data_IF_187218752517
#
_entry.id   IF_187218752517
#
_cell.length_a   1.000
_cell.length_b   1.000
_cell.length_c   1.000
_cell.angle_alpha   90.00
_cell.angle_beta   90.00
_cell.angle_gamma   90.00
#
_symmetry.space_group_name_H-M   'P 1'
#
loop_
_entity.id
_entity.type
_entity.pdbx_description
1 polymer ?
#
# COMPACT_ATOMS: atom_id res chain seq x y z
N UNK A 1 22.35 -40.99 33.77
CA UNK A 1 21.12 -40.32 33.28
C UNK A 1 21.50 -41.03 31.73
N UNK A 2 20.80 -41.89 31.00
CA UNK A 2 21.27 -42.66 29.57
C UNK A 2 21.59 -41.41 28.70
N UNK A 3 22.64 -41.50 28.43
CA UNK A 3 23.32 -40.75 27.12
C UNK A 3 21.60 -40.88 25.95
N UNK A 4 21.48 -42.13 25.92
CA UNK A 4 20.00 -42.05 24.95
C UNK A 4 19.17 -41.00 24.98
N UNK A 5 19.22 -40.51 26.37
CA UNK A 5 18.13 -39.71 26.72
C UNK A 5 17.92 -38.32 26.73
N UNK A 6 19.56 -38.07 26.57
CA UNK A 6 20.12 -36.82 26.05
C UNK A 6 19.73 -36.45 24.78
N UNK A 7 20.17 -37.38 23.77
CA UNK A 7 20.40 -37.56 22.58
C UNK A 7 18.58 -37.11 22.08
N UNK A 8 17.77 -37.48 22.35
CA UNK A 8 16.16 -37.79 22.00
C UNK A 8 16.09 -36.46 22.83
N UNK A 9 16.13 -35.74 23.31
CA UNK A 9 15.37 -34.48 24.03
C UNK A 9 16.25 -33.71 23.05
N UNK A 10 17.48 -33.70 22.73
CA UNK A 10 18.03 -32.76 22.15
C UNK A 10 17.48 -32.97 20.68
N UNK A 11 17.23 -34.01 20.07
CA UNK A 11 16.46 -34.14 18.63
C UNK A 11 15.36 -33.58 18.89
N UNK A 12 14.54 -33.53 20.00
CA UNK A 12 12.71 -32.94 19.98
C UNK A 12 12.69 -31.51 20.14
N UNK A 13 13.92 -30.77 20.78
CA UNK A 13 14.01 -29.46 20.85
C UNK A 13 14.73 -28.78 19.36
N UNK A 14 15.68 -29.24 18.45
CA UNK A 14 15.89 -28.84 17.45
C UNK A 14 14.37 -28.98 16.25
N UNK A 15 13.81 -29.96 16.46
CA UNK A 15 12.45 -30.34 16.15
C UNK A 15 11.22 -29.38 16.42
N UNK A 16 11.19 -29.13 17.72
CA UNK A 16 10.19 -27.95 18.11
C UNK A 16 10.63 -26.15 17.32
N UNK A 17 12.12 -26.16 17.22
CA UNK A 17 12.93 -24.52 16.87
C UNK A 17 12.35 -24.70 14.99
N UNK A 18 12.49 -25.60 14.70
CA UNK A 18 12.38 -26.01 12.98
C UNK A 18 10.77 -25.92 12.72
N UNK A 19 10.10 -26.56 13.54
CA UNK A 19 8.34 -26.27 13.27
C UNK A 19 7.77 -24.84 14.07
N UNK A 20 8.66 -23.69 14.12
CA UNK A 20 8.50 -22.76 14.18
C UNK A 20 8.65 -21.92 12.40
N UNK A 21 9.03 -22.42 11.98
CA UNK A 21 9.29 -21.68 10.91
C UNK A 21 7.83 -20.91 10.20
N UNK A 22 8.30 -19.72 10.55
CA UNK A 22 7.61 -18.53 10.40
C UNK A 22 6.21 -18.72 9.53
N UNK A 23 5.10 -18.62 10.27
CA UNK A 23 4.10 -18.40 9.26
C UNK A 23 3.95 -16.34 9.31
N UNK A 24 4.63 -16.17 8.35
CA UNK A 24 4.99 -14.60 7.61
C UNK A 24 3.31 -14.72 7.63
N UNK A 25 3.30 -13.46 8.77
CA UNK A 25 1.69 -13.03 8.48
C UNK A 25 1.58 -12.68 7.04
N UNK A 26 0.93 -13.73 5.94
CA UNK A 26 -0.27 -13.19 4.99
C UNK A 26 -0.90 -12.05 5.50
N UNK A 27 -0.27 -10.90 6.23
CA UNK A 27 -1.07 -9.68 6.19
C UNK A 27 -2.33 -9.43 4.80
N UNK A 28 -3.36 -10.37 4.62
CA UNK A 28 -4.48 -10.26 4.02
C UNK A 28 -4.91 -8.67 4.49
N UNK A 29 -4.08 -7.96 4.57
CA UNK A 29 -4.46 -6.74 4.27
C UNK A 29 -5.20 -6.70 2.87
N UNK A 30 -6.57 -6.98 2.50
CA UNK A 30 -7.36 -6.56 1.34
C UNK A 30 -6.45 -5.47 0.98
N UNK A 31 -6.59 -6.04 -0.59
CA UNK A 31 -6.26 -4.67 -1.80
C UNK A 31 -6.86 -3.49 -1.36
N UNK A 32 -6.59 -3.14 -0.61
CA UNK A 32 -7.59 -1.62 0.10
C UNK A 32 -7.15 -0.59 -0.57
N UNK A 33 -7.55 -0.01 -2.22
CA UNK A 33 -6.94 0.94 -2.80
C UNK A 33 -7.34 2.28 -1.09
N UNK A 34 -6.73 3.44 -1.61
CA UNK A 34 -6.40 4.31 -0.61
C UNK A 34 -7.64 5.11 -0.51
N UNK A 35 -7.89 5.45 -1.46
CA UNK A 35 -9.19 5.95 -2.00
C UNK A 35 -10.54 4.82 -1.61
N UNK A 36 -11.50 5.72 -1.01
CA UNK A 36 -12.81 5.24 -0.80
C UNK A 36 -13.97 5.79 -2.23
N UNK A 37 -13.69 6.97 -2.31
CA UNK A 37 -14.16 8.13 -3.01
C UNK A 37 -13.11 8.81 -3.35
N UNK A 38 -13.54 9.63 -4.98
CA UNK A 38 -12.98 10.67 -5.26
C UNK A 38 -13.58 11.62 -5.84
N UNK A 39 -13.34 12.61 -5.96
CA UNK A 39 -14.05 13.61 -5.99
C UNK A 39 -13.44 14.63 -7.44
N UNK A 40 -14.68 14.23 -8.18
CA UNK A 40 -14.39 15.06 -9.87
C UNK A 40 -14.69 16.36 -10.00
N UNK A 41 -14.78 17.20 -8.96
CA UNK A 41 -14.94 18.99 -9.44
C UNK A 41 -13.89 19.61 -9.58
N UNK A 42 -13.80 20.48 -10.18
CA UNK A 42 -12.48 21.23 -10.21
C UNK A 42 -12.18 21.90 -8.86
N UNK A 43 -10.53 22.03 -8.74
CA UNK A 43 -9.71 22.08 -7.86
C UNK A 43 -8.83 23.50 -8.51
N UNK A 44 -8.93 24.44 -8.03
CA UNK A 44 -7.88 25.30 -8.43
C UNK A 44 -6.42 24.56 -8.04
N UNK A 45 -5.64 25.01 -9.29
CA UNK A 45 -3.68 24.65 -8.79
C UNK A 45 -3.31 25.27 -7.75
N UNK A 46 -3.80 26.90 -7.88
CA UNK A 46 -3.68 27.19 -6.87
C UNK A 46 -3.66 27.01 -5.28
N UNK A 47 -4.87 26.16 -5.30
CA UNK A 47 -5.17 25.74 -3.71
C UNK A 47 -4.68 23.91 -3.53
N UNK A 48 -4.05 23.50 -4.21
CA UNK A 48 -2.93 22.40 -4.43
C UNK A 48 -1.76 22.42 -4.27
N UNK A 49 -1.02 21.62 -3.61
CA UNK A 49 0.30 21.84 -2.33
C UNK A 49 1.31 20.35 -3.32
N UNK A 50 0.71 19.70 -3.46
CA UNK A 50 0.96 18.30 -4.03
C UNK A 50 0.21 17.39 -4.71
N UNK A 51 0.75 16.45 -5.79
CA UNK A 51 -0.08 15.68 -6.70
C UNK A 51 0.91 14.37 -6.33
N UNK A 52 0.24 13.22 -5.80
CA UNK A 52 0.95 12.11 -5.67
C UNK A 52 0.13 11.04 -6.78
N UNK A 53 0.64 10.06 -8.17
CA UNK A 53 0.04 9.81 -8.47
C UNK A 53 0.50 8.00 -8.34
N UNK A 54 -0.90 7.32 -7.72
CA UNK A 54 -0.30 5.82 -7.30
C UNK A 54 -0.82 5.12 -8.14
N UNK A 55 -0.33 4.22 -9.40
CA UNK A 55 -0.36 3.14 -10.30
C UNK A 55 -1.24 1.98 -9.94
N UNK A 56 -1.69 1.37 -10.83
CA UNK A 56 -2.63 0.00 -10.54
C UNK A 56 -1.30 -1.03 -10.03
N UNK A 57 -1.79 -1.49 -9.19
CA UNK A 57 -0.38 -2.65 -8.91
C UNK A 57 -1.28 -4.02 -8.32
N UNK A 58 -0.45 -5.11 -7.75
CA UNK A 58 -0.97 -6.09 -6.24
C UNK A 58 -1.81 -5.58 -5.76
N UNK A 59 -1.72 -4.63 -5.10
CA UNK A 59 -2.18 -3.99 -3.56
C UNK A 59 -3.48 -3.00 -4.08
N UNK A 60 -4.17 -2.78 -5.38
CA UNK A 60 -5.16 -1.78 -5.69
C UNK A 60 -4.87 -1.89 -7.23
N UNK A 61 -6.04 -2.39 -7.85
CA UNK A 61 -6.59 -2.15 -9.21
C UNK A 61 -6.43 -1.14 -10.24
N UNK A 62 -7.10 -0.25 -9.58
CA UNK A 62 -7.02 1.37 -9.97
C UNK A 62 -5.98 2.39 -9.81
N UNK A 63 -5.86 3.23 -10.69
CA UNK A 63 -5.20 4.17 -10.98
C UNK A 63 -5.61 5.03 -9.75
N UNK A 64 -4.99 5.53 -8.83
CA UNK A 64 -5.47 6.79 -7.71
C UNK A 64 -4.32 8.10 -8.12
N UNK A 65 -5.03 9.55 -7.67
CA UNK A 65 -4.54 10.55 -8.00
C UNK A 65 -5.10 10.97 -6.93
N UNK A 66 -4.04 11.79 -5.84
CA UNK A 66 -4.02 12.05 -4.90
C UNK A 66 -3.72 13.30 -4.65
N UNK A 67 -4.09 14.67 -4.49
CA UNK A 67 -3.83 16.03 -4.26
C UNK A 67 -3.28 16.17 -2.76
N UNK A 68 -2.62 16.64 -2.33
CA UNK A 68 -2.76 17.15 -0.96
C UNK A 68 -2.94 18.95 -1.23
N UNK A 69 -3.73 19.17 -0.56
CA UNK A 69 -4.11 21.08 -0.75
C UNK A 69 -3.29 21.89 0.16
N UNK A 70 -3.34 23.03 -0.19
CA UNK A 70 -2.46 23.89 0.95
C UNK A 70 -3.25 24.08 2.42
N UNK A 71 -4.63 23.83 2.77
CA UNK A 71 -4.52 23.82 3.94
C UNK A 71 -4.39 22.31 4.67
N UNK A 72 -3.64 21.59 4.25
CA UNK A 72 -2.89 20.05 4.61
C UNK A 72 -4.47 19.40 4.40
N UNK A 73 -5.40 19.37 3.74
CA UNK A 73 -6.15 18.08 3.09
C UNK A 73 -5.61 17.56 1.72
N UNK A 74 -5.85 16.21 2.19
CA UNK A 74 -5.82 15.15 1.13
C UNK A 74 -7.34 14.86 -0.06
N UNK A 75 -7.15 14.51 -1.02
CA UNK A 75 -8.64 15.11 -1.91
C UNK A 75 -7.86 13.95 -2.48
N UNK A 76 -8.64 12.83 -2.80
CA UNK A 76 -8.76 11.38 -4.01
C UNK A 76 -9.27 12.09 -5.32
N UNK A 77 -8.34 12.22 -6.56
CA UNK A 77 -9.37 13.02 -7.62
C UNK A 77 -9.88 12.26 -8.51
N UNK A 78 -10.90 12.33 -9.23
CA UNK A 78 -11.29 11.06 -9.91
C UNK A 78 -10.27 11.52 -11.75
N UNK A 79 -9.91 10.33 -11.91
CA UNK A 79 -8.98 9.76 -12.91
C UNK A 79 -9.52 9.72 -14.61
N UNK A 80 -10.65 10.18 -14.61
CA UNK A 80 -11.38 10.27 -15.22
C UNK A 80 -11.83 11.70 -15.88
N UNK A 81 -12.02 12.59 -15.11
CA UNK A 81 -12.06 13.69 -15.32
C UNK A 81 -11.15 14.66 -16.19
N UNK A 82 -11.06 15.24 -17.28
CA UNK A 82 -10.25 15.78 -17.98
C UNK A 82 -9.57 16.73 -17.34
N UNK A 83 -9.75 17.97 -16.85
CA UNK A 83 -8.88 18.43 -15.76
C UNK A 83 -7.74 17.53 -15.15
N UNK A 84 -8.45 16.70 -14.38
CA UNK A 84 -7.35 15.69 -13.48
C UNK A 84 -6.35 14.98 -14.47
N UNK A 85 -6.76 14.69 -15.76
CA UNK A 85 -5.81 13.87 -16.63
C UNK A 85 -4.36 15.03 -17.25
N UNK A 86 -5.50 16.25 -16.90
CA UNK A 86 -4.16 17.35 -17.97
C UNK A 86 -3.31 17.75 -16.61
N UNK A 87 -3.51 17.88 -15.21
CA UNK A 87 -2.67 17.97 -14.28
C UNK A 87 -1.31 16.74 -14.35
N UNK A 88 -2.16 16.05 -14.41
CA UNK A 88 -1.26 14.18 -13.97
C UNK A 88 -0.79 14.61 -15.30
N UNK A 89 -0.77 14.89 -16.91
CA UNK A 89 0.27 14.42 -18.02
C UNK A 89 1.09 16.12 -17.93
N UNK A 90 0.49 16.99 -17.49
CA UNK A 90 1.79 18.60 -16.99
C UNK A 90 2.94 17.58 -15.84
N UNK A 91 2.94 17.27 -14.86
CA UNK A 91 3.40 16.51 -13.86
C UNK A 91 4.35 15.56 -14.23
N UNK A 92 3.92 14.57 -15.07
CA UNK A 92 4.83 13.38 -15.81
C UNK A 92 5.47 13.90 -17.44
N UNK A 93 5.35 14.97 -17.76
CA UNK A 93 5.63 15.71 -18.77
C UNK A 93 7.26 16.36 -18.36
N UNK A 94 7.26 16.59 -17.18
CA UNK A 94 8.49 17.30 -16.79
C UNK A 94 9.42 16.03 -16.19
#
# INVERSE_FOLDING_TARGET
MSSKLVAVLALFLILVAVSQGRTLPRMATELRCQCIATHSKFIPPKAIQDVKLTQSGPHCKNVEVIATLKDGREVCLDPTAPWVQRIVNAILAK
#
